data_IF_175420603052
#
_entry.id   IF_175420603052
#
_cell.length_a   1.000
_cell.length_b   1.000
_cell.length_c   1.000
_cell.angle_alpha   90.00
_cell.angle_beta   90.00
_cell.angle_gamma   90.00
#
_symmetry.space_group_name_H-M   'P 1'
#
loop_
_entity.id
_entity.type
_entity.pdbx_description
1 polymer ?
#
# COMPACT_ATOMS: atom_id res chain seq x y z
N UNK A 1 29.31 42.35 -42.05
CA UNK A 1 28.65 41.15 -42.68
C UNK A 1 29.77 40.07 -41.28
N UNK A 2 28.98 39.52 -40.12
CA UNK A 2 30.30 38.91 -38.94
C UNK A 2 29.17 37.57 -38.37
N UNK A 3 29.31 36.54 -38.62
CA UNK A 3 28.10 35.89 -38.21
C UNK A 3 28.25 35.41 -36.72
N UNK A 4 27.66 35.14 -35.59
CA UNK A 4 26.94 35.21 -34.40
C UNK A 4 27.09 33.55 -34.35
N UNK A 5 28.26 32.74 -33.64
CA UNK A 5 27.88 31.58 -33.69
C UNK A 5 27.06 31.67 -31.99
N UNK A 6 25.71 31.40 -32.26
CA UNK A 6 25.55 31.06 -30.90
C UNK A 6 25.47 29.73 -30.47
N UNK A 7 26.05 28.94 -29.24
CA UNK A 7 26.33 27.44 -29.44
C UNK A 7 24.82 27.65 -27.93
N UNK A 8 24.41 26.11 -28.84
CA UNK A 8 23.02 25.55 -28.27
C UNK A 8 23.16 24.61 -27.31
N UNK A 9 23.45 24.73 -26.08
CA UNK A 9 23.87 23.66 -25.09
C UNK A 9 22.74 22.74 -24.84
N UNK A 10 23.03 21.73 -25.80
CA UNK A 10 21.89 20.22 -25.57
C UNK A 10 22.01 20.02 -24.46
N UNK A 11 20.95 20.48 -23.39
CA UNK A 11 20.84 19.61 -22.48
C UNK A 11 20.62 18.12 -21.91
N UNK A 12 21.71 17.41 -21.70
CA UNK A 12 21.98 15.94 -21.46
C UNK A 12 20.50 15.63 -19.99
N UNK A 13 19.55 15.05 -20.83
CA UNK A 13 19.01 14.07 -19.73
C UNK A 13 19.15 13.00 -19.54
N UNK A 14 20.08 12.96 -18.81
CA UNK A 14 20.51 11.49 -18.20
C UNK A 14 19.89 10.72 -17.58
N UNK A 15 18.91 9.86 -17.98
CA UNK A 15 18.36 9.26 -17.67
C UNK A 15 19.09 8.36 -15.57
N UNK A 16 17.93 9.13 -14.80
CA UNK A 16 18.69 8.58 -13.41
C UNK A 16 18.12 7.50 -13.64
N UNK A 17 18.95 6.46 -13.46
CA UNK A 17 18.71 4.86 -13.18
C UNK A 17 17.95 5.06 -11.47
N UNK A 18 16.53 4.72 -11.56
CA UNK A 18 15.80 4.40 -10.51
C UNK A 18 16.22 3.53 -10.04
N UNK A 19 16.66 4.26 -8.75
CA UNK A 19 17.23 2.60 -7.80
C UNK A 19 16.47 2.18 -7.03
N UNK A 20 16.38 1.28 -7.37
CA UNK A 20 15.18 0.13 -6.72
C UNK A 20 15.28 0.05 -5.17
N UNK A 21 15.22 0.80 -4.38
CA UNK A 21 15.02 0.60 -3.13
C UNK A 21 14.18 -0.63 -2.95
N UNK A 22 15.00 -1.93 -2.40
CA UNK A 22 14.77 -2.70 -1.53
C UNK A 22 14.91 -2.58 -0.27
N UNK A 23 13.70 -2.25 0.32
CA UNK A 23 13.38 -2.48 1.70
C UNK A 23 14.87 -3.31 2.55
N UNK A 24 15.61 -2.94 3.13
CA UNK A 24 16.66 -3.89 4.08
C UNK A 24 15.87 -3.95 5.20
N UNK A 25 14.96 -3.37 5.90
CA UNK A 25 13.96 -3.95 7.12
C UNK A 25 12.88 -3.19 6.73
N UNK A 26 12.08 -4.04 7.71
CA UNK A 26 11.01 -3.61 8.22
C UNK A 26 10.37 -1.90 8.95
N UNK A 27 9.51 -1.75 9.04
CA UNK A 27 9.19 -0.30 9.50
C UNK A 27 8.79 1.10 8.22
N UNK A 28 9.11 0.71 7.23
CA UNK A 28 8.85 2.09 6.29
C UNK A 28 7.27 2.03 6.18
N UNK A 29 7.29 3.72 6.10
CA UNK A 29 6.24 4.67 6.76
C UNK A 29 5.72 4.72 4.96
N UNK A 30 4.58 4.13 4.78
CA UNK A 30 4.56 4.30 3.01
C UNK A 30 3.48 5.43 3.19
N UNK A 31 2.07 5.29 3.35
CA UNK A 31 1.36 6.74 3.53
C UNK A 31 0.86 6.98 4.87
N UNK A 32 0.53 8.51 5.09
CA UNK A 32 -0.16 9.08 6.37
C UNK A 32 -1.29 9.66 5.92
N UNK A 33 -2.15 10.27 6.73
CA UNK A 33 -3.27 11.13 6.47
C UNK A 33 -3.18 11.76 8.30
N UNK A 34 -3.34 12.97 7.85
CA UNK A 34 -4.31 13.57 9.38
C UNK A 34 -2.89 13.87 10.09
N UNK A 35 -3.02 13.95 11.58
CA UNK A 35 -1.60 13.89 12.50
C UNK A 35 -1.20 12.63 12.62
N UNK A 36 0.17 12.53 12.15
CA UNK A 36 0.93 11.53 12.58
C UNK A 36 2.61 11.64 12.95
N UNK A 37 2.91 11.04 14.02
CA UNK A 37 4.26 11.57 14.71
C UNK A 37 5.05 10.33 15.07
N UNK A 38 5.94 10.15 14.71
CA UNK A 38 7.16 9.32 14.60
C UNK A 38 8.42 9.92 15.65
N UNK A 39 8.44 9.59 17.17
CA UNK A 39 8.91 9.77 18.30
C UNK A 39 8.89 11.51 18.72
N UNK A 40 7.20 11.81 18.52
CA UNK A 40 7.15 12.91 18.50
C UNK A 40 7.18 13.68 17.63
N UNK A 41 7.81 13.86 16.60
CA UNK A 41 8.02 14.38 15.21
C UNK A 41 7.18 14.30 13.75
N UNK A 42 6.51 15.64 13.29
CA UNK A 42 5.57 15.14 12.27
C UNK A 42 6.11 14.54 11.48
N UNK A 43 5.49 13.56 10.64
CA UNK A 43 6.09 12.95 9.82
C UNK A 43 5.30 13.10 8.53
N UNK A 44 6.10 12.98 7.40
CA UNK A 44 5.51 14.12 5.72
C UNK A 44 6.37 12.24 5.22
N UNK A 45 5.71 12.31 3.89
CA UNK A 45 6.45 10.88 3.25
C UNK A 45 6.25 12.07 1.66
N UNK A 46 7.03 11.07 1.09
CA UNK A 46 6.66 11.46 -0.27
C UNK A 46 7.79 10.16 -1.28
N UNK A 47 6.90 10.63 -2.91
CA UNK A 47 7.83 9.52 -3.94
C UNK A 47 8.94 9.40 -3.48
N UNK A 48 9.77 10.58 -3.13
CA UNK A 48 11.20 10.77 -3.16
C UNK A 48 11.83 10.36 -1.79
N UNK A 49 10.94 10.26 -0.96
CA UNK A 49 11.36 9.67 0.70
C UNK A 49 10.60 9.33 1.87
N UNK A 50 10.30 7.77 2.15
CA UNK A 50 9.76 7.52 3.03
C UNK A 50 10.54 7.06 3.90
N UNK A 51 10.18 7.62 5.54
CA UNK A 51 10.55 7.31 6.89
C UNK A 51 10.74 6.41 7.14
N UNK A 52 11.15 5.81 8.14
CA UNK A 52 11.19 4.26 8.82
C UNK A 52 11.06 4.39 10.27
N UNK A 53 10.05 3.54 11.12
CA UNK A 53 9.69 3.24 11.99
C UNK A 53 10.89 2.22 12.35
N UNK A 54 12.11 2.66 13.08
CA UNK A 54 13.48 1.81 13.53
C UNK A 54 13.12 1.29 14.96
N UNK A 55 13.79 -0.02 14.94
CA UNK A 55 13.62 -0.80 16.53
C UNK A 55 13.61 0.71 17.52
N UNK A 56 13.10 0.66 18.29
CA UNK A 56 12.72 1.63 19.77
C UNK A 56 11.99 2.68 19.32
N UNK A 57 11.48 3.18 18.53
CA UNK A 57 11.06 4.03 17.49
C UNK A 57 8.93 3.84 18.27
N UNK A 58 8.60 5.00 18.32
CA UNK A 58 7.47 4.78 18.17
C UNK A 58 6.62 5.59 17.49
N UNK A 59 5.72 5.12 16.86
CA UNK A 59 4.64 5.83 15.86
C UNK A 59 3.38 5.49 16.46
N UNK A 60 2.66 7.40 16.29
CA UNK A 60 1.71 7.79 16.54
C UNK A 60 0.74 8.26 16.30
N UNK A 61 -0.17 8.01 16.20
CA UNK A 61 -1.88 8.94 14.96
C UNK A 61 -2.54 9.78 16.25
N UNK A 62 -3.03 11.04 16.11
CA UNK A 62 -4.02 11.39 16.53
C UNK A 62 -5.60 11.44 15.44
N UNK A 63 -5.80 12.21 15.33
CA UNK A 63 -6.84 12.29 14.19
C UNK A 63 -6.13 12.55 12.93
N UNK A 64 -5.59 10.67 12.67
CA UNK A 64 -4.96 10.68 11.49
C UNK A 64 -4.78 9.36 11.69
N UNK A 65 -4.29 8.63 10.45
CA UNK A 65 -3.76 6.91 10.34
C UNK A 65 -2.64 7.08 9.58
N UNK A 66 -1.53 5.81 9.78
CA UNK A 66 -0.79 5.81 8.67
C UNK A 66 -0.65 4.16 8.52
N UNK A 67 0.12 3.87 7.17
CA UNK A 67 0.06 2.74 6.53
C UNK A 67 1.58 2.56 6.49
N UNK A 68 2.43 0.90 7.47
CA UNK A 68 3.68 1.00 7.09
C UNK A 68 3.63 -0.37 6.42
N UNK A 69 4.88 -0.33 5.82
CA UNK A 69 5.29 -1.78 5.55
C UNK A 69 6.62 -2.25 6.51
N UNK A 70 6.16 -3.51 6.60
CA UNK A 70 6.72 -4.52 7.60
C UNK A 70 7.88 -5.13 6.55
N UNK A 71 7.57 -6.69 7.01
CA UNK A 71 8.22 -8.00 6.16
C UNK A 71 7.63 -7.52 4.84
N UNK A 72 8.35 -8.37 3.43
CA UNK A 72 7.37 -8.43 2.32
C UNK A 72 6.16 -8.97 2.20
N UNK A 73 5.60 -8.17 1.67
CA UNK A 73 3.90 -8.56 1.71
C UNK A 73 3.30 -8.29 3.03
N UNK A 74 3.43 -7.89 4.07
CA UNK A 74 2.64 -7.04 5.26
C UNK A 74 2.93 -5.89 5.91
N UNK A 75 1.36 -5.71 6.02
CA UNK A 75 1.13 -4.72 6.13
C UNK A 75 0.38 -4.12 7.44
N UNK A 76 1.04 -3.23 7.93
CA UNK A 76 0.58 -2.54 9.35
C UNK A 76 -0.39 -1.11 8.97
N UNK A 77 -1.51 -1.14 9.76
CA UNK A 77 -2.02 -0.05 9.46
C UNK A 77 -2.87 0.70 10.28
N UNK A 78 -2.61 1.75 10.95
CA UNK A 78 -2.57 2.03 11.91
C UNK A 78 -4.29 3.44 11.90
N UNK A 79 -4.77 2.94 13.01
CA UNK A 79 -5.89 3.67 12.80
C UNK A 79 -5.62 5.10 13.46
N UNK A 80 -6.74 5.81 14.11
CA UNK A 80 -6.87 7.08 14.87
C UNK A 80 -6.66 7.06 16.23
N UNK A 81 -6.30 7.90 16.98
CA UNK A 81 -5.32 8.05 18.12
C UNK A 81 -5.27 6.82 18.51
N UNK A 82 -4.01 6.08 17.81
CA UNK A 82 -3.30 4.80 18.16
C UNK A 82 -2.04 4.41 17.93
N UNK A 83 -1.50 3.71 18.82
CA UNK A 83 0.44 3.97 18.77
C UNK A 83 0.92 2.86 18.92
N UNK A 84 2.02 2.66 18.09
CA UNK A 84 2.71 1.12 18.37
C UNK A 84 4.26 1.40 18.40
N UNK A 85 5.17 0.87 19.09
CA UNK A 85 6.33 0.92 19.19
C UNK A 85 7.18 -0.39 18.28
N UNK A 86 8.18 0.08 17.47
CA UNK A 86 8.77 -1.61 16.97
C UNK A 86 9.64 -1.79 17.82
N UNK A 87 9.89 -2.97 18.24
CA UNK A 87 10.63 -3.98 19.37
C UNK A 87 11.59 -5.05 18.39
N UNK A 88 11.55 -4.80 17.13
CA UNK A 88 12.11 -5.30 16.08
C UNK A 88 11.96 -5.37 15.08
N UNK A 89 13.12 -4.64 13.67
CA UNK A 89 12.61 -4.15 12.81
C UNK A 89 13.58 -5.50 11.62
N UNK A 90 13.45 -6.65 12.01
CA UNK A 90 14.25 -7.59 10.91
C UNK A 90 13.22 -8.25 10.04
N UNK A 91 13.74 -7.70 8.65
CA UNK A 91 12.52 -7.95 7.63
C UNK A 91 12.20 -9.58 7.57
N UNK A 92 12.52 -10.52 8.22
CA UNK A 92 12.32 -11.65 8.19
C UNK A 92 11.20 -12.07 9.86
N UNK A 93 11.15 -11.32 10.77
CA UNK A 93 10.80 -11.40 11.69
C UNK A 93 10.61 -10.38 12.68
N UNK A 94 9.80 -9.34 11.94
CA UNK A 94 9.26 -7.72 12.40
C UNK A 94 8.43 -8.01 14.02
N UNK A 95 8.90 -7.40 14.77
CA UNK A 95 8.55 -7.31 16.28
C UNK A 95 7.23 -5.85 16.67
N UNK A 96 6.10 -5.78 16.86
CA UNK A 96 5.65 -4.64 17.40
C UNK A 96 4.72 -4.28 18.47
N UNK A 97 4.95 -3.85 19.08
CA UNK A 97 3.86 -3.79 20.20
C UNK A 97 2.49 -2.66 19.99
N UNK A 98 1.94 -2.87 20.07
CA UNK A 98 0.28 -1.91 20.24
C UNK A 98 0.59 -1.73 21.45
N UNK A 99 0.36 -0.03 21.76
CA UNK A 99 0.12 0.80 22.83
C UNK A 99 -0.91 0.95 23.06
N UNK A 100 -1.44 1.43 22.43
CA UNK A 100 -2.62 2.30 21.81
C UNK A 100 -3.92 1.93 20.62
N UNK A 101 -4.87 2.37 20.91
CA UNK A 101 -6.03 2.25 20.00
C UNK A 101 -6.05 1.14 19.25
N UNK A 102 -6.15 0.98 17.62
CA UNK A 102 -5.70 0.15 16.84
C UNK A 102 -5.36 -0.11 15.40
N UNK A 103 -4.72 -1.41 15.33
CA UNK A 103 -4.18 -1.76 14.45
C UNK A 103 -4.56 -2.64 13.54
N UNK A 104 -4.21 -2.97 12.16
CA UNK A 104 -5.05 -3.53 11.42
C UNK A 104 -3.84 -4.28 10.55
N UNK A 105 -3.71 -5.67 10.19
CA UNK A 105 -2.41 -6.09 9.96
C UNK A 105 -2.99 -6.99 8.93
N UNK A 106 -2.44 -6.82 7.46
CA UNK A 106 -2.76 -7.87 6.16
C UNK A 106 -1.49 -8.47 5.93
N UNK A 107 -2.09 -9.60 5.88
CA UNK A 107 -0.52 -10.61 5.31
C UNK A 107 -0.36 -11.11 4.31
N UNK A 108 0.23 -10.88 3.04
CA UNK A 108 0.51 -11.69 2.42
C UNK A 108 1.06 -12.23 2.28
N UNK A 109 1.00 -13.93 2.91
CA UNK A 109 2.26 -14.53 3.37
C UNK A 109 2.27 -15.79 2.02
N UNK A 110 2.69 -15.46 0.91
CA UNK A 110 3.20 -16.22 -0.14
C UNK A 110 4.42 -16.72 0.29
N UNK A 111 5.48 -16.58 1.10
CA UNK A 111 6.39 -17.29 1.62
C UNK A 111 6.68 -18.52 2.40
N UNK A 112 7.17 -19.40 1.84
CA UNK A 112 6.92 -20.86 2.56
C UNK A 112 7.99 -20.76 3.43
N UNK A 113 8.15 -21.81 4.54
CA UNK A 113 8.71 -21.89 5.44
C UNK A 113 9.12 -20.99 6.80
N UNK A 114 7.76 -20.18 6.93
CA UNK A 114 7.99 -18.89 7.50
C UNK A 114 8.41 -18.01 7.92
N UNK A 115 9.43 -17.84 6.81
CA UNK A 115 10.88 -16.63 6.62
C UNK A 115 9.61 -15.38 6.37
N UNK A 116 8.66 -15.32 7.28
CA UNK A 116 8.03 -14.14 6.96
C UNK A 116 7.03 -13.41 8.15
N UNK A 117 7.07 -14.07 9.24
CA UNK A 117 6.48 -14.09 10.38
C UNK A 117 6.28 -12.19 11.15
N UNK A 118 5.33 -12.22 11.58
CA UNK A 118 5.51 -10.99 12.42
C UNK A 118 4.39 -10.99 13.56
N UNK A 119 5.43 -11.16 14.80
CA UNK A 119 4.94 -10.85 16.40
C UNK A 119 4.43 -9.57 16.72
N UNK A 120 3.17 -9.98 17.26
CA UNK A 120 2.57 -8.40 18.14
C UNK A 120 2.34 -8.43 19.68
N UNK A 121 2.92 -7.70 20.06
CA UNK A 121 3.14 -7.65 21.72
C UNK A 121 1.75 -6.67 21.69
N UNK A 122 0.98 -6.83 23.05
CA UNK A 122 0.21 -5.92 23.86
C UNK A 122 0.22 -6.30 25.16
N UNK A 123 0.80 -6.06 26.08
CA UNK A 123 1.05 -6.13 27.18
C UNK A 123 1.98 -7.30 27.60
N UNK A 124 1.75 -8.54 28.41
CA UNK A 124 1.88 -9.92 28.67
C UNK A 124 1.93 -10.52 27.42
N UNK A 125 1.49 -10.75 26.36
CA UNK A 125 0.27 -11.60 25.41
C UNK A 125 0.99 -11.25 24.16
N UNK A 126 1.58 -12.26 23.19
CA UNK A 126 1.97 -12.49 21.59
C UNK A 126 0.89 -13.21 21.11
N UNK A 127 1.25 -12.36 19.86
CA UNK A 127 0.25 -12.79 18.92
C UNK A 127 1.22 -13.07 17.54
N UNK A 128 1.50 -14.38 17.01
CA UNK A 128 2.49 -14.54 16.09
C UNK A 128 1.62 -14.74 14.77
N UNK A 129 1.63 -14.10 13.84
CA UNK A 129 0.90 -14.16 12.49
C UNK A 129 1.73 -14.89 11.24
N UNK A 130 1.81 -16.27 11.36
CA UNK A 130 2.69 -17.22 10.67
C UNK A 130 1.83 -17.41 9.19
N UNK A 131 0.48 -16.99 9.07
CA UNK A 131 -0.17 -17.34 8.41
C UNK A 131 -0.68 -16.23 6.96
N UNK A 132 -0.48 -16.29 6.03
CA UNK A 132 -1.42 -15.43 5.27
C UNK A 132 -2.63 -15.00 6.43
N UNK A 133 -3.38 -13.63 5.95
CA UNK A 133 -4.58 -13.59 6.97
C UNK A 133 -4.98 -12.20 6.90
N UNK A 134 -5.77 -11.68 7.20
CA UNK A 134 -6.30 -10.20 8.06
C UNK A 134 -6.55 -10.33 9.43
N UNK A 135 -5.78 -9.33 10.43
CA UNK A 135 -6.23 -9.42 11.84
C UNK A 135 -6.04 -8.19 12.52
N UNK A 136 -6.86 -7.99 13.19
CA UNK A 136 -6.96 -6.55 14.17
C UNK A 136 -6.42 -6.66 15.66
N UNK A 137 -6.15 -5.64 16.06
CA UNK A 137 -5.81 -5.98 17.54
C UNK A 137 -6.56 -4.67 17.84
N UNK A 138 -7.29 -4.44 18.90
CA UNK A 138 -7.54 -3.24 19.56
C UNK A 138 -7.24 -3.08 21.13
N UNK A 139 -6.09 -2.26 21.49
CA UNK A 139 -5.93 -2.21 22.94
C UNK A 139 -7.17 -1.57 23.88
N UNK A 140 -8.03 -0.70 23.78
CA UNK A 140 -9.58 -1.09 24.16
C UNK A 140 -10.57 -1.45 23.86
N UNK A 141 -10.99 -2.33 23.93
CA UNK A 141 -11.26 -2.90 24.99
C UNK A 141 -10.10 -3.68 24.08
N UNK A 142 -9.45 -4.54 24.87
CA UNK A 142 -8.05 -5.26 24.45
C UNK A 142 -8.66 -6.85 23.93
N UNK A 143 -8.31 -6.53 22.69
CA UNK A 143 -9.37 -7.87 21.75
C UNK A 143 -8.31 -8.02 20.54
N UNK A 144 -8.08 -9.33 19.82
CA UNK A 144 -7.66 -9.55 18.92
C UNK A 144 -9.07 -10.30 17.80
N UNK A 145 -8.90 -9.76 16.34
CA UNK A 145 -10.08 -10.57 16.03
C UNK A 145 -9.23 -10.85 14.26
N UNK A 146 -9.96 -12.16 14.54
CA UNK A 146 -9.31 -13.01 12.82
C UNK A 146 -10.09 -12.96 11.68
N UNK A 147 -10.09 -11.97 10.76
CA UNK A 147 -11.13 -11.64 9.78
C UNK A 147 -11.19 -12.79 9.01
N UNK A 148 -9.56 -13.22 8.74
CA UNK A 148 -9.01 -14.39 8.41
C UNK A 148 -7.58 -14.70 8.50
N UNK A 149 -7.90 -15.95 7.65
CA UNK A 149 -6.24 -16.91 8.54
C UNK A 149 -6.52 -17.35 9.60
N UNK A 150 -5.33 -17.50 10.32
CA UNK A 150 -5.30 -17.93 11.71
C UNK A 150 -3.77 -17.32 12.58
N UNK A 151 -4.26 -16.64 13.86
CA UNK A 151 -2.82 -16.00 14.51
C UNK A 151 -2.69 -17.39 15.96
N UNK A 152 -1.62 -17.67 16.01
CA UNK A 152 -1.24 -18.66 17.67
C UNK A 152 -0.69 -17.08 18.60
N UNK A 153 -1.26 -17.35 19.68
CA UNK A 153 -1.58 -16.31 20.82
C UNK A 153 -1.15 -16.56 21.76
N UNK A 154 0.17 -16.27 22.81
CA UNK A 154 0.69 -16.90 24.24
C UNK A 154 0.53 -15.81 24.63
N UNK A 155 -0.21 -16.45 25.91
CA UNK A 155 0.05 -15.75 27.27
C UNK A 155 0.40 -16.31 28.36
N UNK A 156 1.78 -16.15 29.06
CA UNK A 156 2.47 -16.65 29.70
C UNK A 156 2.05 -17.92 29.04
N UNK A 157 2.34 -19.35 30.28
CA UNK A 157 2.27 -20.62 29.48
C UNK A 157 0.77 -21.07 28.77
N UNK A 158 0.21 -20.04 28.22
CA UNK A 158 -1.24 -20.47 27.36
C UNK A 158 -1.10 -20.64 25.95
N UNK A 159 -1.39 -21.30 25.31
CA UNK A 159 -1.12 -21.28 23.67
C UNK A 159 -2.28 -21.41 22.86
N UNK A 160 -2.88 -20.18 22.11
CA UNK A 160 -4.17 -20.61 21.74
C UNK A 160 -4.17 -20.30 19.91
N UNK A 161 -4.67 -21.27 19.54
CA UNK A 161 -4.95 -20.98 18.06
C UNK A 161 -6.00 -19.91 17.47
N UNK A 162 -6.35 -19.00 17.12
CA UNK A 162 -6.99 -18.48 17.24
C UNK A 162 -7.50 -18.34 15.47
N UNK A 163 -8.44 -18.57 15.40
CA UNK A 163 -9.07 -18.65 13.58
C UNK A 163 -9.54 -17.62 13.32
N UNK A 164 -10.03 -17.55 11.50
CA UNK A 164 -11.04 -16.63 11.26
C UNK A 164 -12.77 -16.77 11.68
N UNK A 165 -12.90 -15.49 11.83
CA UNK A 165 -14.56 -15.64 12.51
C UNK A 165 -14.33 -15.61 14.25
N UNK A 166 -13.21 -15.95 14.32
CA UNK A 166 -13.00 -15.79 16.13
C UNK A 166 -12.39 -14.28 16.39
N UNK A 167 -12.86 -13.97 17.76
CA UNK A 167 -12.01 -12.84 18.10
C UNK A 167 -11.50 -13.34 19.60
N UNK A 168 -10.42 -13.24 20.31
CA UNK A 168 -9.84 -13.35 21.52
C UNK A 168 -9.99 -12.04 22.63
N UNK A 169 -10.64 -11.92 23.41
CA UNK A 169 -9.83 -11.33 24.80
C UNK A 169 -8.37 -10.72 25.04
N UNK A 170 -7.55 -10.25 25.16
CA UNK A 170 -6.06 -10.44 25.09
C UNK A 170 -6.06 -9.94 26.47
N UNK A 171 -6.90 -9.79 27.61
CA UNK A 171 -6.83 -9.39 29.06
C UNK A 171 -7.62 -10.43 29.52
N UNK A 172 -7.41 -11.17 31.08
CA UNK A 172 -8.29 -12.28 31.26
C UNK A 172 -8.10 -13.44 30.85
N UNK A 173 -9.34 -14.29 30.76
CA UNK A 173 -8.87 -16.28 30.41
C UNK A 173 -9.28 -15.63 28.70
N UNK A 174 -8.19 -16.72 28.13
CA UNK A 174 -8.15 -16.84 27.08
C UNK A 174 -9.15 -17.61 26.21
N UNK A 175 -10.22 -17.12 26.17
CA UNK A 175 -11.47 -17.88 25.26
C UNK A 175 -11.67 -17.49 23.63
N UNK A 176 -11.58 -17.99 22.83
CA UNK A 176 -11.92 -17.11 21.95
C UNK A 176 -13.52 -17.30 21.33
N UNK A 177 -14.11 -16.67 21.03
CA UNK A 177 -15.97 -16.32 20.64
C UNK A 177 -16.23 -16.24 19.13
N UNK A 178 -16.77 -16.57 18.54
CA UNK A 178 -17.39 -16.16 17.68
C UNK A 178 -17.60 -14.33 17.36
N UNK A 179 -17.33 -13.66 16.16
CA UNK A 179 -18.13 -12.47 15.74
C UNK A 179 -18.32 -12.63 14.09
N UNK A 180 -18.96 -11.60 14.09
CA UNK A 180 -19.36 -11.57 12.70
C UNK A 180 -18.38 -10.36 11.63
N UNK A 181 -17.89 -11.44 10.90
CA UNK A 181 -16.45 -10.74 10.04
C UNK A 181 -17.33 -9.62 9.02
N UNK A 182 -18.45 -9.10 8.79
CA UNK A 182 -19.00 -8.10 8.10
C UNK A 182 -19.01 -7.04 8.78
N UNK A 183 -19.11 -6.95 10.01
CA UNK A 183 -18.91 -5.98 10.87
C UNK A 183 -17.47 -5.17 10.96
N UNK A 184 -17.10 -3.92 9.90
CA UNK A 184 -16.68 -3.64 9.64
C UNK A 184 -16.68 -1.81 9.77
N UNK A 185 -15.64 -1.24 10.02
CA UNK A 185 -15.57 -0.29 10.28
C UNK A 185 -15.05 0.99 9.47
N UNK A 186 -14.36 1.94 9.66
CA UNK A 186 -13.77 2.98 8.98
C UNK A 186 -12.37 2.87 8.71
N UNK A 187 -11.88 1.82 9.82
CA UNK A 187 -10.27 1.57 9.64
C UNK A 187 -10.43 0.53 8.39
N UNK A 188 -11.13 -0.18 8.58
CA UNK A 188 -11.12 -1.47 7.89
C UNK A 188 -11.56 -1.18 6.50
N UNK A 189 -12.26 0.00 6.08
CA UNK A 189 -12.50 0.44 4.88
C UNK A 189 -11.24 0.88 4.28
N UNK A 190 -10.76 2.03 5.01
CA UNK A 190 -9.75 2.85 4.59
C UNK A 190 -8.82 1.65 4.24
N UNK A 191 -8.07 0.57 5.43
CA UNK A 191 -7.46 -0.50 4.82
C UNK A 191 -7.31 -1.24 3.56
N UNK A 192 -8.87 -1.64 3.13
CA UNK A 192 -9.32 -2.64 2.00
C UNK A 192 -8.64 -1.38 0.95
N UNK A 193 -9.08 -0.36 0.92
CA UNK A 193 -9.06 0.67 -0.05
C UNK A 193 -7.31 1.27 -0.43
N UNK A 194 -6.62 1.03 0.58
CA UNK A 194 -5.15 0.81 0.54
C UNK A 194 -4.83 -0.31 -0.31
N UNK A 195 -5.53 -1.16 0.21
CA UNK A 195 -4.99 -2.77 -0.32
C UNK A 195 -5.26 -2.65 -1.85
N UNK A 196 -6.42 -2.04 -2.51
CA UNK A 196 -6.61 -1.80 -3.26
C UNK A 196 -5.68 -1.49 -4.67
N UNK A 197 -5.18 0.08 -4.09
CA UNK A 197 -3.89 0.66 -4.47
C UNK A 197 -2.97 -0.10 -4.59
N UNK A 198 -2.59 -1.01 -4.12
CA UNK A 198 -1.24 -1.78 -3.77
C UNK A 198 -0.87 -2.57 -5.31
N UNK A 199 -2.67 -3.60 -5.13
CA UNK A 199 -3.19 -3.87 -6.41
C UNK A 199 -2.72 -3.47 -7.85
N UNK A 200 -3.78 -2.20 -7.87
CA UNK A 200 -3.82 -0.95 -9.08
C UNK A 200 -1.87 -0.91 -9.37
N UNK A 201 -1.02 -0.53 -8.71
CA UNK A 201 0.37 -0.69 -8.60
C UNK A 201 1.05 -1.99 -8.91
N UNK A 202 0.54 -2.97 -8.73
CA UNK A 202 0.96 -4.04 -9.41
C UNK A 202 1.35 -4.29 -10.86
N UNK A 203 0.02 -3.95 -11.44
CA UNK A 203 0.45 -4.27 -12.90
C UNK A 203 1.53 -3.87 -13.46
N UNK A 204 1.60 -2.69 -13.40
CA UNK A 204 2.72 -1.96 -13.88
C UNK A 204 4.43 -2.32 -13.16
N UNK A 205 4.08 -2.49 -12.11
CA UNK A 205 5.22 -2.82 -11.11
C UNK A 205 6.26 -4.07 -11.64
N UNK A 206 5.31 -5.21 -11.85
CA UNK A 206 5.25 -6.68 -12.38
C UNK A 206 6.05 -6.13 -13.70
N UNK A 207 5.55 -5.89 -14.71
CA UNK A 207 5.55 -5.24 -15.74
C UNK A 207 7.49 -4.50 -15.77
N UNK A 208 7.38 -3.85 -15.21
CA UNK A 208 8.68 -3.02 -15.50
C UNK A 208 9.12 -3.69 -14.75
N UNK A 209 9.36 -5.06 -13.50
CA UNK A 209 10.65 -5.71 -13.31
C UNK A 209 10.91 -6.64 -14.66
N UNK A 210 10.36 -6.79 -15.26
CA UNK A 210 9.87 -7.91 -16.44
C UNK A 210 11.02 -7.16 -17.59
N UNK A 211 10.69 -5.68 -18.09
CA UNK A 211 10.96 -5.64 -18.79
C UNK A 211 12.45 -4.80 -18.85
N UNK A 212 12.90 -4.39 -17.62
CA UNK A 212 14.32 -4.27 -16.78
C UNK A 212 14.97 -5.65 -16.79
N UNK A 213 14.62 -6.73 -17.17
CA UNK A 213 15.48 -8.08 -17.00
C UNK A 213 15.73 -8.42 -15.92
N UNK A 214 15.27 -7.81 -14.69
CA UNK A 214 15.72 -8.11 -13.33
C UNK A 214 15.29 -9.35 -12.80
N UNK A 215 16.14 -9.74 -11.97
CA UNK A 215 16.18 -11.36 -11.52
C UNK A 215 15.48 -10.88 -10.25
N UNK A 216 14.00 -11.05 -10.59
CA UNK A 216 12.80 -11.30 -9.12
C UNK A 216 12.89 -12.61 -8.57
N UNK A 217 13.80 -13.08 -7.73
CA UNK A 217 13.79 -14.67 -7.24
C UNK A 217 13.15 -15.11 -6.03
N UNK A 218 12.82 -13.60 -5.43
CA UNK A 218 11.70 -13.99 -4.29
C UNK A 218 10.49 -12.71 -4.12
N UNK A 219 9.64 -13.16 -3.33
CA UNK A 219 8.51 -12.35 -3.56
C UNK A 219 8.96 -11.06 -2.80
N UNK A 220 8.59 -9.75 -2.96
CA UNK A 220 9.27 -8.53 -2.61
C UNK A 220 8.59 -7.31 -2.61
N UNK A 221 9.06 -6.15 -1.33
CA UNK A 221 8.42 -4.67 -2.30
C UNK A 221 9.24 -4.30 -3.17
N UNK A 222 8.26 -3.33 -4.36
CA UNK A 222 8.76 -2.65 -5.17
C UNK A 222 8.67 -1.39 -5.57
N UNK A 223 9.44 -0.73 -5.77
CA UNK A 223 9.27 0.64 -5.65
C UNK A 223 8.40 0.68 -7.41
N UNK A 224 7.28 1.36 -7.63
CA UNK A 224 6.81 1.71 -8.78
C UNK A 224 6.68 3.27 -9.20
N UNK A 225 7.41 3.99 -9.64
CA UNK A 225 7.69 4.69 -10.23
C UNK A 225 6.82 6.09 -11.01
N UNK A 226 5.52 4.72 -11.52
CA UNK A 226 4.47 5.50 -11.87
C UNK A 226 3.47 5.77 -11.25
N UNK A 227 3.74 5.25 -10.53
CA UNK A 227 2.46 5.77 -9.14
C UNK A 227 3.40 6.27 -7.87
N UNK A 228 4.47 6.50 -7.87
CA UNK A 228 5.43 7.12 -6.61
C UNK A 228 4.98 6.29 -5.32
N UNK A 229 4.82 5.19 -5.24
CA UNK A 229 4.94 3.98 -4.40
C UNK A 229 5.17 2.79 -4.09
N UNK A 230 5.06 1.86 -3.09
CA UNK A 230 5.78 0.61 -3.25
C UNK A 230 4.11 -0.16 -3.92
N UNK A 231 4.87 -1.53 -4.39
CA UNK A 231 3.44 -2.68 -4.28
C UNK A 231 4.40 -3.57 -4.32
N UNK A 232 3.62 -4.58 -3.89
CA UNK A 232 3.99 -6.43 -3.50
C UNK A 232 4.08 -6.75 -4.75
N UNK A 233 5.48 -7.05 -5.35
CA UNK A 233 5.14 -8.34 -6.48
C UNK A 233 5.70 -9.87 -5.92
N UNK A 234 4.40 -10.69 -6.10
CA UNK A 234 4.67 -12.07 -6.22
C UNK A 234 6.16 -12.71 -6.98
N UNK A 235 6.40 -13.93 -6.40
CA UNK A 235 7.86 -14.41 -7.21
C UNK A 235 6.96 -14.97 -8.68
N UNK A 236 6.03 -15.80 -8.22
CA UNK A 236 5.47 -16.64 -9.35
C UNK A 236 3.82 -16.68 -9.21
N UNK A 237 3.49 -16.49 -10.52
CA UNK A 237 1.91 -16.73 -10.23
C UNK A 237 1.02 -15.52 -10.16
N UNK A 238 -0.01 -15.90 -9.95
CA UNK A 238 -1.23 -14.89 -9.46
C UNK A 238 -1.61 -14.95 -8.01
N UNK A 239 -1.35 -14.31 -7.00
CA UNK A 239 -1.31 -14.30 -5.81
C UNK A 239 -3.00 -13.28 -5.50
N UNK A 240 -3.86 -14.04 -4.57
CA UNK A 240 -4.73 -13.17 -3.97
C UNK A 240 -4.37 -13.32 -2.70
N UNK A 241 -4.69 -11.55 -2.25
CA UNK A 241 -4.44 -11.12 -0.31
C UNK A 241 -5.60 -11.53 -0.10
N UNK A 242 -5.81 -11.28 1.51
CA UNK A 242 -6.92 -11.79 1.72
C UNK A 242 -8.35 -11.22 1.61
N UNK A 243 -8.06 -9.16 1.07
CA UNK A 243 -9.10 -8.72 0.64
C UNK A 243 -9.49 -9.26 -0.77
N UNK A 244 -9.34 -10.32 -1.41
CA UNK A 244 -9.54 -10.79 -2.37
C UNK A 244 -8.67 -10.27 -3.63
N UNK A 245 -8.29 -8.86 -3.89
CA UNK A 245 -7.74 -8.52 -4.87
C UNK A 245 -5.83 -9.37 -5.47
N UNK A 246 -6.11 -9.37 -6.62
CA UNK A 246 -5.14 -9.55 -7.37
C UNK A 246 -3.61 -9.11 -7.41
N UNK A 247 -2.15 -10.00 -7.27
CA UNK A 247 -1.26 -9.42 -7.21
C UNK A 247 -0.25 -10.42 -8.84
N UNK A 248 0.15 -9.90 -9.45
CA UNK A 248 1.00 -10.74 -10.85
C UNK A 248 2.37 -10.95 -10.29
N UNK A 249 3.21 -11.98 -10.91
CA UNK A 249 4.35 -12.28 -11.19
C UNK A 249 4.77 -11.59 -12.15
N UNK A 250 6.23 -11.59 -12.68
CA UNK A 250 6.44 -10.33 -13.68
C UNK A 250 6.66 -11.74 -15.11
N UNK A 251 6.66 -12.93 -14.87
CA UNK A 251 6.21 -13.67 -15.95
C UNK A 251 5.00 -13.54 -16.05
N UNK A 252 4.04 -13.88 -15.24
CA UNK A 252 2.34 -14.01 -15.30
C UNK A 252 1.90 -12.56 -15.66
N UNK A 253 1.95 -11.33 -15.51
CA UNK A 253 1.81 -10.29 -15.81
C UNK A 253 2.14 -10.21 -17.14
N UNK A 254 3.02 -10.33 -17.87
CA UNK A 254 3.35 -10.38 -19.37
C UNK A 254 2.50 -11.22 -20.14
N UNK A 255 2.11 -12.80 -19.75
CA UNK A 255 1.17 -13.75 -19.98
C UNK A 255 -0.35 -13.44 -20.64
N UNK A 256 -0.40 -12.40 -19.38
CA UNK A 256 -2.39 -11.92 -19.21
C UNK A 256 -2.06 -10.90 -19.94
N UNK A 257 -1.48 -10.21 -20.33
CA UNK A 257 -1.24 -8.47 -20.60
C UNK A 257 -0.40 -8.07 -21.58
N UNK A 258 0.62 -8.91 -22.25
CA UNK A 258 1.05 -8.70 -23.47
C UNK A 258 0.06 -8.57 -24.59
N UNK A 259 0.20 -7.83 -25.67
CA UNK A 259 -0.59 -7.23 -26.42
C UNK A 259 0.26 -8.61 -27.49
N UNK A 260 -0.76 -9.79 -28.27
CA UNK A 260 -0.13 -10.32 -29.00
C UNK A 260 1.02 -9.55 -30.03
N UNK A 261 2.32 -9.95 -29.94
CA UNK A 261 3.52 -9.48 -30.68
C UNK A 261 2.45 -10.05 -32.70
N UNK A 262 2.29 -9.30 -33.14
CA UNK A 262 1.93 -9.10 -34.45
C UNK A 262 3.13 -9.64 -35.18
N UNK A 263 3.65 -10.55 -34.83
CA UNK A 263 5.01 -11.12 -35.83
C UNK A 263 4.53 -10.93 -37.14
N UNK A 264 5.06 -9.74 -37.84
CA UNK A 264 4.86 -9.78 -39.30
C UNK A 264 5.19 -10.93 -40.14
N UNK A 265 4.21 -11.78 -40.89
CA UNK A 265 3.76 -13.14 -40.84
C UNK A 265 5.24 -13.39 -42.19
N UNK A 266 6.11 -14.00 -41.65
CA UNK A 266 7.30 -14.27 -42.25
C UNK A 266 6.41 -15.61 -43.33
N UNK A 267 6.10 -15.63 -44.63
CA UNK A 267 5.78 -16.93 -45.22
C UNK A 267 6.11 -17.96 -45.01
N UNK A 268 5.23 -18.87 -44.35
CA UNK A 268 5.54 -20.42 -44.30
C UNK A 268 5.02 -20.98 -43.42
N UNK A 269 5.08 -20.32 -41.97
CA UNK A 269 4.49 -21.08 -40.77
C UNK A 269 2.90 -21.21 -40.52
N UNK A 270 2.96 -22.23 -40.52
CA UNK A 270 1.79 -22.45 -40.04
C UNK A 270 0.96 -22.07 -38.67
N UNK A 271 0.11 -21.40 -38.07
CA UNK A 271 -0.19 -20.63 -36.76
C UNK A 271 -1.23 -22.10 -36.46
N UNK A 272 -1.26 -23.30 -36.30
CA UNK A 272 -2.32 -23.64 -35.65
C UNK A 272 -1.87 -24.61 -34.06
N UNK A 273 -1.72 -23.73 -33.30
CA UNK A 273 -1.71 -24.37 -31.74
C UNK A 273 -1.67 -23.17 -31.00
N UNK A 274 -3.02 -22.59 -30.75
CA UNK A 274 -3.22 -21.39 -29.46
C UNK A 274 -4.63 -21.26 -28.73
N UNK A 275 -5.35 -21.92 -28.76
CA UNK A 275 -6.59 -22.60 -27.96
C UNK A 275 -6.21 -21.03 -26.89
N UNK A 276 -7.57 -19.41 -27.12
CA UNK A 276 -7.52 -19.12 -26.17
C UNK A 276 -8.20 -20.15 -24.71
N UNK A 277 -7.47 -19.81 -23.55
CA UNK A 277 -8.03 -20.19 -22.36
C UNK A 277 -9.59 -19.26 -22.16
N UNK A 278 -10.72 -19.63 -22.65
CA UNK A 278 -11.62 -19.17 -22.18
C UNK A 278 -12.25 -19.04 -20.89
N UNK A 279 -11.81 -17.22 -20.47
CA UNK A 279 -12.21 -17.07 -19.18
C UNK A 279 -13.92 -17.64 -18.93
N UNK A 280 -14.01 -18.71 -17.91
CA UNK A 280 -15.52 -19.09 -17.84
C UNK A 280 -16.20 -17.84 -17.12
N UNK A 281 -17.07 -17.40 -17.81
CA UNK A 281 -18.29 -16.24 -17.37
C UNK A 281 -19.12 -16.64 -16.24
N UNK A 282 -17.96 -16.07 -14.66
CA UNK A 282 -18.90 -16.61 -13.55
C UNK A 282 -18.75 -15.34 -12.63
N UNK A 283 -19.69 -14.66 -12.93
CA UNK A 283 -20.33 -13.17 -12.05
C UNK A 283 -19.65 -12.63 -10.86
N UNK A 284 -18.53 -11.53 -11.55
CA UNK A 284 -18.55 -10.13 -10.59
C UNK A 284 -18.06 -8.89 -11.85
N UNK A 285 -18.72 -8.59 -12.42
CA UNK A 285 -18.66 -7.49 -13.15
C UNK A 285 -17.57 -6.02 -11.99
N UNK A 286 -16.47 -6.77 -12.23
CA UNK A 286 -15.41 -5.23 -11.88
C UNK A 286 -15.55 -4.55 -13.47
N UNK A 287 -16.10 -3.13 -12.44
CA UNK A 287 -15.95 -1.88 -13.73
C UNK A 287 -14.29 -1.58 -14.19
N UNK A 288 -14.24 -1.67 -15.46
CA UNK A 288 -12.59 -1.33 -15.83
C UNK A 288 -13.03 0.12 -16.20
N UNK A 289 -12.48 0.99 -15.30
CA UNK A 289 -12.21 2.42 -15.20
C UNK A 289 -11.23 2.44 -16.97
N UNK A 290 -11.71 3.02 -17.71
CA UNK A 290 -11.06 2.97 -19.17
C UNK A 290 -10.12 4.36 -18.06
N UNK A 291 -8.89 4.53 -18.69
CA UNK A 291 -7.96 5.59 -18.55
C UNK A 291 -8.41 7.23 -18.54
N UNK A 292 -8.64 8.21 -17.57
CA UNK A 292 -8.83 8.95 -17.87
C UNK A 292 -8.05 9.90 -19.82
N UNK A 293 -8.97 10.26 -20.37
CA UNK A 293 -7.89 10.67 -21.51
C UNK A 293 -7.24 12.38 -21.14
N UNK A 294 -6.09 12.10 -21.52
CA UNK A 294 -5.86 13.74 -20.99
C UNK A 294 -6.34 14.92 -21.61
N UNK A 295 -6.65 15.53 -20.56
CA UNK A 295 -7.48 16.83 -20.90
C UNK A 295 -6.42 17.99 -21.36
N UNK A 296 -6.56 18.35 -22.53
CA UNK A 296 -5.34 19.29 -22.83
C UNK A 296 -6.25 20.40 -22.43
N UNK A 297 -5.42 21.15 -21.85
CA UNK A 297 -5.61 22.43 -21.21
C UNK A 297 -5.63 23.88 -22.23
N UNK A 298 -7.21 24.81 -21.71
CA UNK A 298 -7.17 25.74 -22.80
C UNK A 298 -6.17 26.43 -22.79
N UNK A 299 -5.99 26.76 -23.99
CA UNK A 299 -4.57 28.07 -23.93
C UNK A 299 -5.51 29.43 -23.85
N UNK A 300 -5.18 29.84 -22.59
CA UNK A 300 -5.61 31.77 -22.25
C UNK A 300 -5.00 32.60 -23.24
N UNK A 301 -4.93 32.63 -24.41
CA UNK A 301 -4.71 33.86 -25.52
C UNK A 301 -5.50 34.95 -25.00
N UNK A 302 -4.56 36.56 -24.53
CA UNK A 302 -5.38 37.59 -24.18
C UNK A 302 -5.53 38.29 -25.07
N UNK A 303 -6.53 38.94 -25.54
CA UNK A 303 -7.24 40.27 -25.74
C UNK A 303 -8.69 40.78 -24.77
N UNK A 304 -8.70 41.71 -24.35
CA UNK A 304 -8.51 43.36 -24.72
C UNK A 304 -9.45 44.33 -24.17
N UNK A 305 -8.92 44.77 -23.25
CA UNK A 305 -9.97 46.33 -22.39
C UNK A 305 -10.73 46.57 -22.90
N UNK A 306 -11.96 47.11 -21.90
CA UNK A 306 -12.65 48.15 -22.03
C UNK A 306 -13.28 48.19 -20.52
N UNK A 307 -12.95 49.60 -20.16
CA UNK A 307 -13.59 50.65 -19.16
C UNK A 307 -14.65 50.34 -18.19
N UNK A 308 -14.27 51.17 -16.87
CA UNK A 308 -15.06 50.91 -15.66
C UNK A 308 -16.11 52.11 -15.77
N UNK A 309 -17.19 52.02 -14.80
CA UNK A 309 -16.83 52.93 -13.54
C UNK A 309 -17.03 52.63 -12.38
N UNK A 310 -16.02 53.14 -11.26
CA UNK A 310 -16.33 52.84 -9.75
C UNK A 310 -17.18 53.41 -9.04
N UNK A 311 -17.80 53.14 -7.95
CA UNK A 311 -18.74 53.84 -6.77
C UNK A 311 -18.33 53.78 -5.71
N UNK A 312 -17.75 55.22 -5.44
CA UNK A 312 -17.55 55.52 -4.05
C UNK A 312 -17.87 56.46 -3.65
N UNK A 313 -18.41 56.27 -2.26
CA UNK A 313 -19.17 57.30 -1.48
C UNK A 313 -19.94 56.09 -0.26
N UNK A 314 -20.05 56.76 0.78
CA UNK A 314 -19.36 57.59 1.72
C UNK A 314 -19.64 57.50 3.34
N UNK A 315 -18.63 57.95 4.44
CA UNK A 315 -18.97 57.64 5.94
C UNK A 315 -20.07 58.58 5.87
N UNK A 316 -20.63 58.72 7.38
CA UNK A 316 -21.75 59.80 7.76
C UNK A 316 -22.74 59.18 9.31
N UNK A 317 -21.94 59.10 10.57
CA UNK A 317 -22.32 58.98 11.46
C UNK A 317 -23.58 59.92 11.89
N UNK A 318 -24.17 59.27 12.82
CA UNK A 318 -25.67 60.46 13.21
C UNK A 318 -26.28 59.67 14.87
N UNK A 319 -25.88 60.09 15.79
CA UNK A 319 -26.78 60.42 16.97
C UNK A 319 -28.24 60.45 16.79
N UNK A 320 -29.23 60.05 17.86
CA UNK A 320 -30.15 60.59 18.25
C UNK A 320 -31.73 60.44 18.10
N UNK A 321 -32.57 59.70 18.83
CA UNK A 321 -33.28 59.90 20.04
C UNK A 321 -33.84 58.60 20.59
#
# INVERSE_FOLDING_TARGET
MTIRLTLALLGAVLPLAAQNVISARSGLIHHVEGDVRLDGERVEVSAASFPSVKQRMELRTGEGRAEVLLNPGVFLRLGENSAFLMIDDRLTNAVVEILEGTAVFEVNNELKGGENAVTIIHRETSIDLRKGGLYRVSADPAVLRVFEGEAQVQAGDQYLAVKKGRQLPLSGVMVAEKFETKETDALDRWSRRRSEYFAMANISGARSVRDSGMNWARSGWFFNPYFGMFTFIPQNGVFFNPYGFAFYSPRTVYRVFAAPVMLSAQPGFNSGMGRPVALAPGGRSGVISRAPASVSAPTTGASGASSAPISRQGAGGGRGR
#
